data_IF_726660600605
#
_entry.id   IF_726660600605
#
_cell.length_a   1.000
_cell.length_b   1.000
_cell.length_c   1.000
_cell.angle_alpha   90.00
_cell.angle_beta   90.00
_cell.angle_gamma   90.00
#
_symmetry.space_group_name_H-M   'P 1'
#
loop_
_entity.id
_entity.type
_entity.pdbx_description
1 polymer ?
#
# COMPACT_ATOMS: atom_id res chain seq x y z
N UNK A 1 -30.05 -1.59 2.67
CA UNK A 1 -28.78 -1.66 2.35
C UNK A 1 -27.47 -1.66 3.60
N UNK A 2 -26.82 -2.91 4.04
CA UNK A 2 -25.86 -2.81 5.07
C UNK A 2 -24.55 -1.60 4.20
N UNK A 3 -24.34 -1.11 5.55
CA UNK A 3 -23.21 0.19 5.20
C UNK A 3 -22.14 -0.12 6.09
N UNK A 4 -21.00 -0.43 5.84
CA UNK A 4 -19.78 -0.34 6.43
C UNK A 4 -18.45 0.88 6.32
N UNK A 5 -18.44 1.07 7.68
CA UNK A 5 -16.85 2.07 8.28
C UNK A 5 -16.33 1.76 7.54
N UNK A 6 -15.29 2.45 6.60
CA UNK A 6 -13.56 2.06 6.73
C UNK A 6 -12.81 2.93 7.25
N UNK A 7 -12.03 2.80 7.72
CA UNK A 7 -11.06 3.69 8.40
C UNK A 7 -9.75 3.64 8.07
N UNK A 8 -8.84 4.37 7.37
CA UNK A 8 -7.68 4.50 7.00
C UNK A 8 -6.75 5.05 7.83
N UNK A 9 -5.67 4.88 8.37
CA UNK A 9 -5.10 5.95 9.25
C UNK A 9 -3.54 5.88 9.11
N UNK A 10 -3.66 7.18 7.78
CA UNK A 10 -2.47 7.69 7.50
C UNK A 10 -1.56 8.30 8.77
N UNK A 11 -0.32 8.68 8.36
CA UNK A 11 0.71 9.25 9.41
C UNK A 11 0.48 10.77 9.35
N UNK A 12 -0.41 11.52 8.17
CA UNK A 12 -1.12 13.12 8.41
C UNK A 12 -2.25 13.24 8.16
N UNK A 13 -2.97 12.32 7.86
CA UNK A 13 -4.81 12.06 7.84
C UNK A 13 -5.47 10.66 8.34
N UNK A 14 -6.41 10.75 9.04
CA UNK A 14 -7.08 9.67 9.35
C UNK A 14 -7.82 9.54 7.84
N UNK A 15 -7.93 8.94 7.31
CA UNK A 15 -9.18 8.86 6.24
C UNK A 15 -10.40 8.27 6.56
N UNK A 16 -11.76 8.65 6.41
CA UNK A 16 -12.54 7.43 6.73
C UNK A 16 -13.76 7.50 5.45
N UNK A 17 -14.73 6.55 5.46
CA UNK A 17 -15.56 6.94 4.42
C UNK A 17 -16.80 5.16 4.81
N UNK A 18 -17.70 5.37 4.46
CA UNK A 18 -18.94 4.13 4.37
C UNK A 18 -19.11 4.24 3.33
N UNK A 19 -19.05 2.72 2.99
CA UNK A 19 -19.77 2.39 1.72
C UNK A 19 -20.65 1.20 1.73
N UNK A 20 -21.24 0.48 1.06
CA UNK A 20 -22.16 -0.59 0.72
C UNK A 20 -21.18 -1.72 0.45
N UNK A 21 -21.93 -3.00 0.57
CA UNK A 21 -21.54 -4.09 0.15
C UNK A 21 -20.74 -4.04 -1.10
N UNK A 22 -21.05 -3.99 -2.32
CA UNK A 22 -20.67 -4.01 -3.23
C UNK A 22 -19.66 -2.76 -3.61
N UNK A 23 -19.13 -1.72 -2.53
CA UNK A 23 -17.89 -1.34 -2.57
C UNK A 23 -18.22 0.10 -2.64
N UNK A 24 -19.32 0.33 -3.25
CA UNK A 24 -20.04 2.48 -3.22
C UNK A 24 -19.90 3.03 -2.22
N UNK A 25 -19.20 4.15 -2.98
CA UNK A 25 -19.13 5.31 -1.62
C UNK A 25 -20.38 5.91 -1.21
N UNK A 26 -20.86 5.73 0.08
CA UNK A 26 -21.88 6.70 0.51
C UNK A 26 -21.27 8.33 1.00
N UNK A 27 -20.28 8.01 1.61
CA UNK A 27 -19.94 9.54 2.27
C UNK A 27 -18.67 8.95 2.45
N UNK A 28 -17.63 10.23 2.65
CA UNK A 28 -15.92 10.61 2.76
C UNK A 28 -15.90 11.76 3.49
N UNK A 29 -14.98 11.33 4.33
CA UNK A 29 -14.21 12.51 5.17
C UNK A 29 -12.86 11.86 5.69
N UNK A 30 -12.08 13.30 6.15
CA UNK A 30 -10.52 13.35 6.76
C UNK A 30 -10.47 14.04 7.81
N UNK A 31 -10.15 13.33 8.62
CA UNK A 31 -9.26 14.14 9.83
C UNK A 31 -7.42 14.19 10.18
N UNK A 32 -6.72 15.20 10.18
CA UNK A 32 -5.84 15.32 10.64
C UNK A 32 -5.36 14.02 11.90
N UNK A 33 -4.47 12.97 11.43
CA UNK A 33 -3.92 12.44 12.35
C UNK A 33 -3.08 13.21 13.93
N UNK A 34 -3.91 12.44 14.83
CA UNK A 34 -3.34 12.76 16.20
C UNK A 34 -1.48 12.92 16.40
N UNK A 35 -0.87 13.95 17.00
CA UNK A 35 0.20 13.89 17.13
C UNK A 35 0.24 12.69 18.34
N UNK A 36 -0.07 13.11 19.83
CA UNK A 36 0.16 12.41 21.10
C UNK A 36 -0.81 11.08 20.58
N UNK A 37 -0.25 9.67 21.51
CA UNK A 37 -0.54 8.79 21.54
C UNK A 37 -2.15 8.28 22.02
N UNK A 38 -1.83 9.40 23.26
CA UNK A 38 -3.36 9.47 24.58
C UNK A 38 -4.77 9.51 23.40
N UNK A 39 -4.71 10.53 22.58
CA UNK A 39 -6.07 11.16 21.85
C UNK A 39 -6.34 10.33 20.89
N UNK A 40 -5.28 9.39 20.62
CA UNK A 40 -5.68 8.53 19.02
C UNK A 40 -6.67 8.01 19.27
N UNK A 41 -7.33 7.12 20.17
CA UNK A 41 -8.22 6.00 19.97
C UNK A 41 -9.49 7.10 20.61
N UNK A 42 -9.26 8.05 21.17
CA UNK A 42 -10.36 8.76 21.03
C UNK A 42 -11.02 9.61 19.97
N UNK A 43 -9.79 10.04 19.38
CA UNK A 43 -10.27 10.45 18.14
C UNK A 43 -10.90 9.29 17.02
N UNK A 44 -10.48 8.00 17.25
CA UNK A 44 -10.78 6.90 16.45
C UNK A 44 -12.21 6.84 16.82
N UNK A 45 -12.90 6.94 18.04
CA UNK A 45 -14.20 6.82 18.60
C UNK A 45 -15.20 7.72 17.99
N UNK A 46 -14.32 9.08 18.21
CA UNK A 46 -15.06 10.08 17.20
C UNK A 46 -15.66 9.95 15.94
N UNK A 47 -14.58 9.60 15.19
CA UNK A 47 -15.19 9.01 13.68
C UNK A 47 -15.79 8.34 13.77
N UNK A 48 -16.05 6.93 14.50
CA UNK A 48 -17.13 6.38 14.34
C UNK A 48 -18.37 6.91 15.18
N UNK A 49 -18.38 8.33 15.93
CA UNK A 49 -19.89 8.49 16.06
C UNK A 49 -19.85 9.41 15.45
N UNK A 50 -19.58 10.06 14.91
CA UNK A 50 -19.41 10.99 13.37
C UNK A 50 -20.32 10.41 12.29
N UNK A 51 -19.63 8.71 12.01
CA UNK A 51 -20.16 7.97 10.99
C UNK A 51 -21.52 7.79 11.12
N UNK A 52 -21.80 7.13 12.98
CA UNK A 52 -23.67 6.82 13.03
C UNK A 52 -24.51 8.19 13.06
N UNK A 53 -23.88 9.47 12.82
CA UNK A 53 -24.58 10.34 12.82
C UNK A 53 -25.16 10.87 11.44
N UNK A 54 -24.16 10.02 10.45
CA UNK A 54 -24.63 10.20 8.76
C UNK A 54 -25.17 9.06 8.28
N UNK A 55 -24.98 7.92 9.28
CA UNK A 55 -25.83 6.32 8.75
C UNK A 55 -25.94 5.21 9.49
N UNK A 56 -26.55 4.06 9.56
CA UNK A 56 -26.49 3.19 9.88
C UNK A 56 -25.40 2.27 9.45
N UNK A 57 -24.22 1.86 10.49
CA UNK A 57 -23.22 1.18 10.47
C UNK A 57 -22.72 -0.37 10.88
N UNK A 58 -23.28 -1.31 9.64
CA UNK A 58 -23.02 -2.49 9.85
C UNK A 58 -21.32 -3.47 10.64
N UNK A 59 -20.72 -3.12 10.34
CA UNK A 59 -19.53 -3.49 10.63
C UNK A 59 -18.14 -2.12 10.64
N UNK A 60 -17.11 -2.30 10.77
CA UNK A 60 -16.10 -1.38 10.89
C UNK A 60 -14.72 -2.19 10.39
N UNK A 61 -13.89 -1.57 9.14
CA UNK A 61 -13.04 -2.31 8.89
C UNK A 61 -11.79 -0.78 8.71
N UNK A 62 -10.66 -1.08 9.61
CA UNK A 62 -9.31 -0.58 9.69
C UNK A 62 -8.12 -0.56 8.89
N UNK A 63 -7.73 0.25 7.95
CA UNK A 63 -6.50 -0.11 7.56
C UNK A 63 -5.70 0.66 8.54
N UNK A 64 -4.16 0.01 9.18
CA UNK A 64 -3.58 0.97 10.02
C UNK A 64 -1.96 0.34 9.48
N UNK A 65 -1.17 1.41 9.58
CA UNK A 65 0.59 0.84 9.27
C UNK A 65 1.21 -0.15 10.28
N UNK A 66 1.65 -0.74 9.47
CA UNK A 66 2.73 -1.57 10.45
C UNK A 66 2.05 -3.16 10.05
N UNK A 67 2.82 -3.92 11.28
CA UNK A 67 2.79 -5.38 11.26
C UNK A 67 1.99 -6.08 12.19
N UNK A 68 0.67 -5.79 11.40
CA UNK A 68 -0.68 -6.15 12.03
C UNK A 68 -1.12 -7.53 12.39
N UNK A 69 -0.96 -8.52 13.25
CA UNK A 69 -1.84 -9.50 13.33
C UNK A 69 -3.07 -9.10 13.42
N UNK A 70 -4.04 -9.62 12.16
CA UNK A 70 -5.71 -9.13 12.00
C UNK A 70 -6.35 -10.03 13.02
N UNK A 71 -6.22 -11.32 13.29
CA UNK A 71 -6.97 -11.74 14.37
C UNK A 71 -6.81 -11.16 15.89
N UNK A 72 -5.19 -11.13 17.02
CA UNK A 72 -4.89 -10.18 17.89
C UNK A 72 -5.12 -8.63 17.85
N UNK A 73 -5.06 -7.98 16.92
CA UNK A 73 -4.78 -7.04 16.97
C UNK A 73 -3.72 -6.19 17.12
N UNK A 74 -2.77 -7.19 17.19
CA UNK A 74 -1.19 -6.57 17.70
C UNK A 74 -0.44 -5.91 16.64
N UNK A 75 0.01 -4.41 16.80
CA UNK A 75 1.04 -4.46 15.81
C UNK A 75 2.41 -4.84 16.21
N UNK A 76 3.10 -5.04 15.84
CA UNK A 76 4.41 -5.56 16.33
C UNK A 76 5.43 -5.20 15.32
N UNK A 77 5.24 -3.95 15.11
CA UNK A 77 6.49 -3.07 13.70
C UNK A 77 6.97 -2.37 15.38
N UNK A 78 8.07 -2.26 14.98
CA UNK A 78 8.84 -1.53 16.17
C UNK A 78 9.15 -0.17 15.62
N UNK A 79 9.38 0.23 14.18
CA UNK A 79 9.51 1.25 13.22
C UNK A 79 8.68 2.37 13.40
N UNK A 80 7.17 1.93 13.60
CA UNK A 80 6.01 2.98 13.39
C UNK A 80 6.03 4.47 14.42
N UNK A 81 5.54 5.29 14.48
CA UNK A 81 4.25 5.96 15.52
C UNK A 81 4.15 5.34 16.79
N UNK A 82 4.57 6.15 18.06
CA UNK A 82 4.22 5.50 18.93
C UNK A 82 2.96 5.19 19.00
N UNK A 83 1.70 6.48 18.58
CA UNK A 83 0.46 6.22 18.48
C UNK A 83 0.15 5.00 17.67
N UNK A 84 0.58 4.10 17.05
CA UNK A 84 0.13 3.35 16.55
C UNK A 84 0.97 1.93 17.13
N UNK A 85 1.88 1.89 18.23
CA UNK A 85 2.14 0.91 19.06
C UNK A 85 1.28 0.65 20.40
N UNK A 86 1.33 1.71 21.01
CA UNK A 86 0.87 1.97 22.11
C UNK A 86 -0.69 1.33 22.68
N UNK A 87 -1.22 0.90 21.63
CA UNK A 87 -2.35 0.83 21.75
C UNK A 87 -2.63 -0.56 20.70
N UNK A 88 -3.80 -1.64 21.43
CA UNK A 88 -4.32 -2.59 20.49
C UNK A 88 -5.67 -1.88 20.06
N UNK A 89 -5.56 -1.36 18.83
CA UNK A 89 -6.65 -0.49 18.63
C UNK A 89 -7.59 -0.80 18.53
N UNK A 90 -7.86 -2.60 17.83
CA UNK A 90 -8.94 -3.34 17.48
C UNK A 90 -9.75 -3.69 18.90
N UNK A 91 -8.76 -3.86 19.88
CA UNK A 91 -9.52 -4.10 21.31
C UNK A 91 -9.97 -3.46 22.01
N UNK A 92 -9.10 -2.09 21.78
CA UNK A 92 -9.40 -0.21 22.51
C UNK A 92 -11.03 -0.11 21.94
N UNK A 93 -11.35 -0.27 20.57
CA UNK A 93 -12.78 0.03 20.35
C UNK A 93 -13.24 -0.94 20.17
N UNK A 94 -13.46 -2.30 20.16
CA UNK A 94 -14.34 -3.51 20.54
C UNK A 94 -14.96 -3.14 22.22
N UNK A 95 -14.31 -2.44 23.12
CA UNK A 95 -14.39 -2.09 24.18
C UNK A 95 -14.96 -0.93 24.50
N UNK A 96 -14.96 0.20 23.60
CA UNK A 96 -15.56 1.06 23.42
C UNK A 96 -17.05 1.52 22.58
N UNK A 97 -17.27 0.63 21.79
CA UNK A 97 -18.13 0.64 20.55
C UNK A 97 -18.68 -0.58 20.71
N UNK A 98 -19.93 -0.54 20.31
CA UNK A 98 -20.63 -2.12 19.62
C UNK A 98 -20.40 -2.91 18.86
N UNK A 99 -18.85 -2.89 18.00
CA UNK A 99 -19.00 -2.77 16.50
C UNK A 99 -17.64 -4.30 16.66
N UNK A 100 -18.00 -5.26 15.60
CA UNK A 100 -16.81 -5.90 15.87
C UNK A 100 -16.11 -5.10 14.74
N UNK A 101 -14.71 -5.00 14.48
CA UNK A 101 -13.62 -4.45 14.54
C UNK A 101 -12.62 -5.38 13.20
N UNK A 102 -12.59 -5.28 11.87
CA UNK A 102 -11.61 -5.77 11.36
C UNK A 102 -10.33 -4.48 11.32
N UNK A 103 -9.49 -4.95 11.30
CA UNK A 103 -7.83 -4.71 10.82
C UNK A 103 -7.09 -5.40 10.19
N UNK A 104 -6.28 -4.32 9.83
CA UNK A 104 -5.19 -4.88 8.57
C UNK A 104 -4.20 -4.05 8.12
N UNK A 105 -3.12 -4.57 7.97
CA UNK A 105 -1.66 -3.69 7.10
C UNK A 105 -2.54 -2.71 5.59
N UNK A 106 -1.92 -1.47 5.75
CA UNK A 106 -2.34 -0.59 5.01
C UNK A 106 -2.18 -1.26 3.53
N UNK A 107 -0.77 -1.35 3.49
CA UNK A 107 -0.29 -1.90 2.14
C UNK A 107 -1.04 -3.29 2.01
N UNK A 108 -1.14 -3.84 2.65
CA UNK A 108 -2.05 -5.46 2.39
C UNK A 108 -3.48 -5.00 1.83
N UNK A 109 -4.34 -3.82 2.75
CA UNK A 109 -5.32 -3.22 2.48
C UNK A 109 -5.43 -3.04 0.79
N UNK A 110 -4.38 -2.35 0.05
CA UNK A 110 -4.54 -2.14 -0.82
C UNK A 110 -3.99 -3.40 -1.91
N UNK A 111 -3.57 -4.65 -1.68
CA UNK A 111 -3.99 -5.72 -2.14
C UNK A 111 -5.35 -6.27 -2.29
N UNK A 112 -5.84 -6.06 -1.13
CA UNK A 112 -7.08 -6.72 -0.71
C UNK A 112 -8.09 -5.97 -1.89
N UNK A 113 -7.99 -4.11 -1.69
CA UNK A 113 -8.82 -3.68 -3.01
C UNK A 113 -9.43 -4.29 -4.28
N UNK A 114 -7.38 -4.36 -4.69
CA UNK A 114 -7.28 -4.89 -6.30
C UNK A 114 -7.67 -5.88 -6.39
N UNK A 115 -7.62 -6.88 -5.14
CA UNK A 115 -8.44 -8.43 -5.28
C UNK A 115 -9.93 -8.29 -5.50
N UNK A 116 -10.42 -7.43 -5.00
CA UNK A 116 -12.47 -7.24 -4.80
C UNK A 116 -12.63 -7.00 -5.93
N UNK A 117 -12.01 -5.39 -6.31
CA UNK A 117 -13.13 -4.66 -7.04
C UNK A 117 -11.84 -3.92 -8.89
N UNK A 118 -10.47 -4.09 -8.13
CA UNK A 118 -9.67 -3.66 -9.04
C UNK A 118 -9.01 -4.97 -9.70
N UNK A 119 -7.50 -4.39 -10.17
CA UNK A 119 -7.32 -4.72 -11.53
C UNK A 119 -5.89 -6.00 -10.95
N UNK A 120 -6.30 -6.58 -9.84
CA UNK A 120 -6.24 -8.05 -9.70
C UNK A 120 -7.62 -8.71 -9.16
N UNK A 121 -8.92 -8.59 -9.41
CA UNK A 121 -9.75 -9.30 -9.51
C UNK A 121 -9.56 -10.88 -9.82
N UNK A 122 -9.17 -10.94 -11.03
CA UNK A 122 -9.76 -11.59 -11.79
C UNK A 122 -7.77 -13.19 -11.84
N UNK A 123 -7.32 -12.19 -10.49
CA UNK A 123 -5.54 -13.10 -10.48
C UNK A 123 -5.80 -13.91 -9.66
N UNK A 124 -5.49 -15.30 -9.53
CA UNK A 124 -5.12 -16.44 -8.77
C UNK A 124 -3.34 -15.69 -7.77
N UNK A 125 -2.68 -15.02 -8.45
CA UNK A 125 -1.53 -15.11 -7.73
C UNK A 125 -1.25 -14.16 -8.03
N UNK A 126 -1.32 -12.75 -7.68
CA UNK A 126 -0.29 -11.56 -7.99
C UNK A 126 0.50 -10.52 -6.88
N UNK A 127 0.90 -9.64 -7.09
CA UNK A 127 1.99 -8.29 -6.10
C UNK A 127 1.29 -7.14 -6.12
N UNK A 128 0.93 -6.57 -5.24
CA UNK A 128 0.97 -5.08 -5.36
C UNK A 128 1.90 -4.56 -4.86
N UNK A 129 3.14 -3.52 -5.50
CA UNK A 129 3.98 -2.79 -5.03
C UNK A 129 3.31 -1.44 -4.87
N UNK A 130 3.42 -0.92 -3.52
CA UNK A 130 3.11 0.66 -3.40
C UNK A 130 4.27 1.43 -3.62
N UNK A 131 4.18 2.42 -4.53
CA UNK A 131 5.22 3.23 -4.53
C UNK A 131 5.00 4.75 -4.19
N UNK A 132 4.98 4.59 -2.91
CA UNK A 132 4.66 6.63 -2.08
C UNK A 132 6.11 7.45 -1.48
N UNK A 133 5.74 7.20 -0.04
CA UNK A 133 6.73 8.18 0.20
C UNK A 133 7.85 7.02 1.27
N UNK A 134 7.24 5.68 1.20
CA UNK A 134 8.11 4.34 1.28
C UNK A 134 7.39 3.62 0.15
N UNK A 135 8.08 2.12 0.21
CA UNK A 135 7.15 0.89 -0.35
C UNK A 135 7.08 0.01 0.54
N UNK A 136 5.49 0.06 -0.09
CA UNK A 136 4.91 -0.90 0.41
C UNK A 136 4.41 -1.78 -0.38
N UNK A 137 3.55 -3.54 0.12
CA UNK A 137 3.22 -4.60 -0.74
C UNK A 137 2.58 -5.12 0.04
N UNK A 138 2.02 -5.80 -0.84
CA UNK A 138 1.36 -7.49 -0.37
C UNK A 138 1.06 -8.85 -1.67
N UNK A 139 0.88 -9.91 -1.18
CA UNK A 139 1.16 -10.99 -2.23
C UNK A 139 -0.60 -11.21 -1.83
N UNK A 140 -1.28 -11.95 -3.13
CA UNK A 140 -2.65 -12.65 -3.13
C UNK A 140 -1.53 -13.93 -3.82
N UNK A 141 -1.70 -15.07 -2.94
CA UNK A 141 -1.10 -16.79 -3.74
C UNK A 141 -2.65 -17.63 -3.55
N UNK A 142 -2.94 -18.14 -4.44
CA UNK A 142 -4.35 -19.50 -4.28
C UNK A 142 -5.19 -18.61 -3.75
N UNK A 143 -5.58 -17.41 -4.23
CA UNK A 143 -6.50 -16.61 -4.05
C UNK A 143 -6.95 -15.41 -3.05
N UNK A 144 -5.79 -16.06 -1.95
CA UNK A 144 -5.62 -15.64 -0.61
C UNK A 144 -4.71 -14.59 -0.37
N UNK A 145 -4.70 -13.74 0.29
CA UNK A 145 -3.98 -12.70 1.11
C UNK A 145 -3.32 -13.23 1.62
N UNK A 146 -1.51 -13.22 1.13
CA UNK A 146 -0.70 -13.74 2.05
C UNK A 146 0.14 -13.12 2.66
N UNK A 147 -0.01 -13.49 3.76
CA UNK A 147 0.50 -12.55 5.04
C UNK A 147 2.13 -13.23 6.05
N UNK A 148 2.00 -14.31 5.91
CA UNK A 148 3.13 -15.15 6.30
C UNK A 148 3.13 -15.21 7.94
N UNK A 149 3.79 -16.02 8.38
CA UNK A 149 3.94 -16.47 9.63
C UNK A 149 3.83 -15.24 10.63
N UNK A 150 4.42 -14.00 10.24
CA UNK A 150 4.89 -12.75 11.56
C UNK A 150 3.95 -11.62 11.19
N UNK A 151 2.85 -11.54 10.09
CA UNK A 151 2.55 -10.65 9.14
C UNK A 151 2.80 -9.98 8.35
N UNK A 152 4.56 -10.33 8.13
CA UNK A 152 5.24 -9.61 7.21
C UNK A 152 5.98 -9.85 5.98
N UNK A 153 4.86 -10.84 5.50
CA UNK A 153 5.05 -11.20 4.15
C UNK A 153 4.35 -10.09 3.06
N UNK A 154 5.02 -9.35 2.19
CA UNK A 154 5.13 -8.30 1.14
C UNK A 154 5.57 -7.24 1.80
N UNK A 155 6.56 -6.90 2.69
CA UNK A 155 7.56 -5.79 3.28
C UNK A 155 8.08 -5.81 2.38
N UNK A 156 7.79 -5.19 1.06
CA UNK A 156 9.05 -5.01 -0.56
C UNK A 156 10.01 -3.81 -0.33
N UNK A 157 9.91 -2.95 0.49
CA UNK A 157 10.29 -2.15 0.52
C UNK A 157 11.53 -1.89 2.48
N UNK A 158 11.53 -3.23 2.76
CA UNK A 158 12.61 -3.82 3.64
C UNK A 158 13.12 -4.99 2.74
N UNK A 159 13.05 -5.20 1.81
CA UNK A 159 14.11 -6.12 0.64
C UNK A 159 15.04 -5.27 0.46
N UNK A 160 16.24 -6.37 0.38
CA UNK A 160 17.35 -5.67 0.09
C UNK A 160 17.05 -6.08 -1.55
N UNK A 161 17.93 -4.71 -2.27
CA UNK A 161 18.35 -5.08 -3.84
C UNK A 161 19.92 -4.86 -3.84
N UNK A 162 20.75 -5.59 -4.66
CA UNK A 162 22.29 -5.75 -4.47
C UNK A 162 23.24 -5.61 -5.75
N UNK A 163 24.08 -5.00 -6.30
CA UNK A 163 24.97 -4.90 -7.28
C UNK A 163 26.45 -4.34 -6.80
N UNK A 164 26.94 -5.04 -7.83
CA UNK A 164 28.59 -4.66 -7.51
C UNK A 164 28.69 -3.42 -8.48
N UNK A 165 29.57 -2.86 -7.97
CA UNK A 165 29.86 -1.76 -8.59
C UNK A 165 31.30 -2.18 -10.02
N UNK A 166 31.87 -1.45 -10.91
CA UNK A 166 33.12 -1.27 -11.66
C UNK A 166 34.16 -2.11 -10.72
N UNK A 167 34.79 -1.95 -9.73
CA UNK A 167 35.52 -2.23 -8.75
C UNK A 167 35.62 -3.50 -7.71
N UNK A 168 33.85 -4.30 -8.28
CA UNK A 168 33.37 -5.50 -7.66
C UNK A 168 32.97 -5.49 -6.14
N UNK A 169 32.83 -4.16 -5.80
CA UNK A 169 32.03 -3.87 -4.29
C UNK A 169 30.83 -3.72 -4.82
N UNK A 170 30.61 -4.91 -3.64
CA UNK A 170 28.83 -5.24 -3.34
C UNK A 170 28.22 -3.74 -2.60
N UNK A 171 26.94 -3.38 -3.26
CA UNK A 171 26.39 -2.12 -2.66
C UNK A 171 25.17 -2.53 -2.69
N UNK A 172 25.07 -2.17 -1.30
CA UNK A 172 23.43 -2.99 -0.45
C UNK A 172 22.41 -1.66 -0.59
N UNK A 173 21.36 -1.80 -1.22
CA UNK A 173 20.73 -0.57 -0.67
C UNK A 173 18.63 -1.37 -0.69
N UNK A 174 17.93 -0.77 -0.03
CA UNK A 174 16.64 -1.00 -0.03
C UNK A 174 16.04 -0.36 -1.62
N UNK A 175 14.91 -1.24 -1.89
CA UNK A 175 13.82 -0.53 -3.08
C UNK A 175 13.72 1.17 -2.93
N UNK A 176 13.90 1.69 -3.88
CA UNK A 176 13.35 3.00 -3.80
C UNK A 176 12.16 3.24 -3.76
N UNK A 177 11.89 4.36 -2.74
CA UNK A 177 10.38 4.66 -3.15
C UNK A 177 10.22 5.97 -4.24
N UNK A 178 8.71 6.37 -4.82
CA UNK A 178 8.61 7.62 -5.15
C UNK A 178 9.38 8.54 -4.67
N UNK A 179 9.57 9.20 -3.39
CA UNK A 179 10.24 10.01 -2.75
C UNK A 179 11.05 9.84 -2.83
N UNK A 180 12.05 8.59 -2.86
CA UNK A 180 13.41 8.89 -3.16
C UNK A 180 14.06 9.39 -4.44
N UNK A 181 13.02 8.99 -5.53
CA UNK A 181 13.07 9.67 -6.78
C UNK A 181 13.01 10.66 -7.24
N UNK A 182 12.14 12.05 -6.36
CA UNK A 182 12.07 13.24 -6.31
C UNK A 182 13.33 13.82 -5.48
N UNK A 183 13.64 13.15 -4.58
CA UNK A 183 14.95 13.71 -3.80
C UNK A 183 16.12 13.47 -5.09
N UNK A 184 16.50 12.53 -5.28
CA UNK A 184 17.60 12.36 -6.37
C UNK A 184 17.42 13.45 -7.26
N UNK A 185 16.71 13.47 -7.94
CA UNK A 185 16.37 14.74 -8.92
C UNK A 185 16.51 15.88 -8.27
N UNK A 186 15.78 16.06 -7.49
CA UNK A 186 16.08 17.73 -7.01
C UNK A 186 17.57 17.53 -5.59
N UNK A 187 18.24 16.90 -6.26
CA UNK A 187 19.80 16.73 -5.93
C UNK A 187 20.62 17.26 -6.60
N UNK A 188 20.23 16.57 -7.88
CA UNK A 188 20.62 17.10 -8.93
C UNK A 188 20.50 18.46 -10.00
N UNK A 189 19.75 19.24 -9.62
CA UNK A 189 19.06 20.24 -9.93
C UNK A 189 19.29 21.04 -8.66
N UNK A 190 19.93 20.90 -7.60
CA UNK A 190 19.75 22.13 -6.47
C UNK A 190 18.22 22.32 -6.39
N UNK A 191 17.39 22.26 -5.86
CA UNK A 191 16.37 22.58 -6.06
C UNK A 191 15.18 21.36 -5.31
N UNK A 192 14.08 21.31 -4.70
CA UNK A 192 12.75 20.49 -4.73
C UNK A 192 11.95 20.42 -5.70
N UNK A 193 11.32 19.16 -5.76
CA UNK A 193 10.90 18.76 -6.79
C UNK A 193 9.58 18.00 -6.37
N UNK A 194 8.70 17.71 -6.87
CA UNK A 194 7.64 16.60 -6.84
C UNK A 194 7.44 16.14 -8.86
N UNK A 195 6.91 14.51 -8.39
CA UNK A 195 6.36 13.74 -9.23
C UNK A 195 5.65 14.48 -10.47
N UNK A 196 4.89 15.00 -10.81
CA UNK A 196 4.73 15.98 -11.68
C UNK A 196 5.94 17.11 -12.51
N UNK A 197 6.18 17.38 -11.30
CA UNK A 197 7.73 17.87 -12.29
C UNK A 197 8.84 16.80 -13.02
N UNK A 198 8.93 15.79 -12.05
CA UNK A 198 9.92 14.85 -12.78
C UNK A 198 9.42 14.13 -13.99
N UNK A 199 8.21 13.64 -14.08
CA UNK A 199 7.76 13.23 -15.74
C UNK A 199 7.61 14.58 -16.51
N UNK A 200 7.09 15.52 -16.40
CA UNK A 200 7.02 16.35 -17.36
C UNK A 200 8.70 16.93 -17.98
N UNK A 201 9.73 16.56 -17.05
CA UNK A 201 10.80 17.35 -17.93
C UNK A 201 11.73 15.78 -17.99
N UNK A 202 11.59 14.81 -18.47
CA UNK A 202 12.13 13.57 -18.66
C UNK A 202 13.08 13.66 -19.69
N UNK A 203 12.44 14.68 -20.76
CA UNK A 203 13.46 14.59 -22.09
C UNK A 203 14.82 16.16 -21.44
N UNK A 204 15.01 16.08 -20.08
CA UNK A 204 16.28 16.78 -19.78
C UNK A 204 16.85 15.41 -19.06
N UNK A 205 18.11 15.65 -19.66
CA UNK A 205 19.29 14.31 -19.94
C UNK A 205 19.71 13.95 -18.44
N UNK A 206 19.94 14.91 -17.39
CA UNK A 206 20.13 14.62 -16.07
C UNK A 206 19.39 14.13 -15.17
N UNK A 207 17.79 14.45 -15.21
CA UNK A 207 16.89 13.75 -14.66
C UNK A 207 16.25 12.40 -15.65
N UNK A 208 16.50 12.50 -16.74
CA UNK A 208 16.10 10.77 -17.38
C UNK A 208 16.79 9.87 -16.54
N UNK A 209 18.49 10.39 -16.57
CA UNK A 209 19.62 9.18 -16.22
C UNK A 209 19.26 8.84 -14.57
N UNK A 210 18.22 9.80 -13.39
CA UNK A 210 18.49 9.55 -11.99
C UNK A 210 16.75 8.90 -12.16
N UNK A 211 16.29 9.03 -13.50
CA UNK A 211 14.64 8.41 -13.70
C UNK A 211 15.15 6.71 -14.00
N UNK A 212 16.14 6.77 -14.72
CA UNK A 212 16.55 5.22 -15.23
C UNK A 212 17.31 4.63 -14.43
N UNK A 213 17.59 5.19 -13.85
CA UNK A 213 18.43 4.31 -12.50
C UNK A 213 17.65 3.83 -11.40
N UNK A 214 16.23 4.42 -10.94
CA UNK A 214 15.59 4.70 -10.43
C UNK A 214 14.66 3.03 -10.77
N UNK A 215 14.56 3.46 -12.06
CA UNK A 215 13.56 2.46 -12.72
C UNK A 215 14.25 0.99 -12.64
N UNK A 216 15.38 0.97 -12.85
CA UNK A 216 16.23 -0.44 -12.47
C UNK A 216 16.16 -0.78 -11.23
N UNK A 217 16.77 0.22 -10.21
CA UNK A 217 16.47 -0.44 -8.80
C UNK A 217 14.82 -1.21 -8.25
N UNK A 218 13.35 -0.89 -8.89
CA UNK A 218 12.41 -1.48 -8.78
C UNK A 218 12.13 -2.56 -9.66
N UNK A 219 12.59 -2.11 -11.20
CA UNK A 219 12.42 -3.49 -11.94
C UNK A 219 13.14 -4.97 -11.42
N UNK A 220 14.43 -4.91 -10.35
CA UNK A 220 15.20 -5.41 -10.05
C UNK A 220 14.23 -6.13 -9.18
N UNK A 221 13.29 -5.41 -8.55
CA UNK A 221 12.72 -6.05 -7.24
C UNK A 221 11.24 -6.68 -7.76
N UNK A 222 10.85 -6.62 -9.17
CA UNK A 222 9.81 -7.01 -9.56
C UNK A 222 9.87 -8.38 -10.08
N UNK A 223 11.78 -8.42 -10.70
CA UNK A 223 12.30 -9.54 -11.25
C UNK A 223 12.50 -10.70 -10.47
N UNK A 224 12.80 -9.78 -9.47
CA UNK A 224 12.85 -10.91 -8.40
C UNK A 224 12.01 -11.72 -7.51
N UNK A 225 10.63 -10.69 -7.53
CA UNK A 225 9.61 -10.92 -7.38
C UNK A 225 8.81 -12.52 -8.20
N UNK A 226 8.91 -12.09 -9.46
CA UNK A 226 8.72 -12.83 -10.55
C UNK A 226 8.91 -14.44 -10.50
N UNK A 227 10.69 -13.98 -10.90
CA UNK A 227 11.09 -15.41 -10.77
C UNK A 227 10.86 -16.38 -9.26
N UNK A 228 10.82 -15.78 -8.13
CA UNK A 228 10.48 -16.42 -6.94
C UNK A 228 9.04 -16.88 -6.87
N UNK A 229 7.95 -16.82 -7.49
CA UNK A 229 6.55 -17.18 -6.58
C UNK A 229 5.48 -16.79 -8.31
N UNK A 230 6.13 -16.52 -9.65
CA UNK A 230 5.78 -16.87 -11.01
C UNK A 230 4.30 -16.11 -10.98
N UNK A 231 4.03 -15.01 -10.40
CA UNK A 231 2.41 -14.71 -10.19
C UNK A 231 2.06 -14.30 -11.99
N UNK A 232 0.77 -13.90 -11.95
CA UNK A 232 -0.25 -13.40 -13.18
C UNK A 232 0.01 -12.12 -13.11
N UNK A 233 0.22 -11.23 -11.91
CA UNK A 233 0.19 -9.62 -12.26
C UNK A 233 1.46 -9.36 -11.31
N UNK A 234 1.82 -8.36 -11.62
CA UNK A 234 2.79 -7.34 -10.28
C UNK A 234 2.00 -5.84 -10.17
N UNK A 235 1.22 -5.51 -9.70
CA UNK A 235 0.28 -4.22 -9.98
C UNK A 235 1.18 -3.49 -9.06
N UNK A 236 1.29 -2.31 -9.41
CA UNK A 236 2.29 -1.09 -9.31
C UNK A 236 0.78 -0.16 -8.77
N UNK A 237 1.35 0.27 -7.34
CA UNK A 237 0.21 1.27 -6.74
C UNK A 237 0.46 2.69 -5.97
N UNK A 238 0.10 3.80 -5.59
CA UNK A 238 0.55 4.94 -4.76
C UNK A 238 0.30 5.59 -5.90
N UNK A 239 0.10 6.94 -5.54
CA UNK A 239 -0.30 7.93 -6.07
C UNK A 239 0.65 8.39 -7.64
N UNK A 240 1.63 8.23 -7.35
CA UNK A 240 2.80 7.88 -8.95
C UNK A 240 2.79 6.69 -10.02
N UNK A 241 1.65 5.85 -9.62
CA UNK A 241 1.02 5.04 -10.82
C UNK A 241 0.09 5.17 -11.44
N UNK A 242 -0.31 6.77 -11.15
CA UNK A 242 -1.28 7.41 -12.36
C UNK A 242 -0.57 7.73 -13.74
N UNK A 243 0.67 7.60 -13.60
CA UNK A 243 1.50 8.04 -14.93
C UNK A 243 1.52 6.97 -15.90
N UNK A 244 0.59 6.99 -17.11
CA UNK A 244 0.48 5.74 -17.60
C UNK A 244 2.18 5.02 -18.22
N UNK A 245 3.18 6.77 -18.41
CA UNK A 245 4.47 5.85 -18.92
C UNK A 245 5.83 5.27 -18.30
N UNK A 246 4.71 5.33 -16.67
CA UNK A 246 5.88 5.01 -15.53
C UNK A 246 5.92 3.32 -15.61
N UNK A 247 3.94 2.57 -15.70
CA UNK A 247 4.20 1.52 -16.28
C UNK A 247 4.60 0.84 -17.54
N UNK A 248 4.60 1.17 -18.65
CA UNK A 248 5.26 1.40 -19.94
C UNK A 248 7.02 0.81 -19.56
N UNK A 249 7.47 2.30 -19.12
CA UNK A 249 8.66 2.34 -18.78
C UNK A 249 9.14 0.97 -17.87
N UNK A 250 8.28 0.55 -16.72
CA UNK A 250 8.49 -0.11 -15.78
C UNK A 250 8.45 -1.68 -16.74
N UNK A 251 7.41 -2.24 -17.52
CA UNK A 251 7.23 -3.06 -18.37
C UNK A 251 8.55 -3.17 -19.19
N UNK A 252 8.90 -2.14 -20.12
CA UNK A 252 10.26 -2.28 -20.88
C UNK A 252 11.18 -2.76 -19.80
N UNK A 253 11.85 -1.96 -18.72
CA UNK A 253 13.26 -1.66 -18.06
C UNK A 253 12.87 -3.22 -17.33
N UNK A 254 12.03 -3.85 -16.77
CA UNK A 254 11.70 -5.29 -16.64
C UNK A 254 12.16 -5.99 -17.37
N UNK A 255 11.25 -6.05 -18.43
CA UNK A 255 12.06 -7.18 -19.39
C UNK A 255 13.17 -7.12 -19.95
N UNK A 256 13.66 -5.91 -20.47
CA UNK A 256 15.20 -5.92 -20.70
C UNK A 256 16.42 -6.37 -19.55
N UNK A 257 15.70 -6.67 -18.67
CA UNK A 257 16.56 -6.97 -17.51
C UNK A 257 16.55 -8.42 -17.21
N UNK A 258 15.34 -8.95 -17.44
CA UNK A 258 15.28 -10.21 -17.11
C UNK A 258 14.12 -10.80 -18.29
N UNK A 259 14.13 -11.21 -19.20
CA UNK A 259 13.66 -11.32 -20.40
C UNK A 259 12.75 -12.63 -20.25
N UNK A 260 12.22 -13.81 -19.40
CA UNK A 260 11.84 -14.60 -18.95
C UNK A 260 10.64 -14.21 -17.98
N UNK A 261 11.03 -12.35 -17.57
CA UNK A 261 9.27 -11.98 -16.83
C UNK A 261 8.46 -11.75 -17.89
N UNK A 262 8.35 -10.80 -19.02
CA UNK A 262 7.46 -10.70 -20.04
C UNK A 262 6.71 -12.05 -20.62
N UNK A 263 6.83 -13.15 -20.07
CA UNK A 263 6.17 -14.25 -20.59
C UNK A 263 5.46 -14.75 -20.06
N UNK A 264 5.02 -14.58 -18.61
CA UNK A 264 4.48 -15.14 -17.65
C UNK A 264 3.74 -14.18 -16.72
N UNK A 265 4.45 -12.84 -16.40
CA UNK A 265 4.02 -11.84 -15.26
C UNK A 265 4.06 -10.26 -16.12
N UNK A 266 2.34 -10.06 -16.12
CA UNK A 266 1.93 -8.18 -16.47
C UNK A 266 2.14 -7.62 -15.63
N UNK A 267 2.78 -6.52 -16.04
CA UNK A 267 2.86 -5.71 -14.86
C UNK A 267 1.81 -4.55 -15.45
N UNK A 268 1.33 -4.01 -14.39
CA UNK A 268 0.37 -2.97 -14.39
C UNK A 268 -0.27 -2.04 -13.13
N UNK A 269 -1.08 -0.82 -13.70
CA UNK A 269 -1.34 -0.02 -12.71
C UNK A 269 -2.66 -0.76 -11.19
N UNK A 270 -2.47 -0.59 -10.32
CA UNK A 270 -3.58 -0.34 -9.34
C UNK A 270 -4.83 0.55 -10.03
N UNK A 271 -5.89 0.14 -9.72
CA UNK A 271 -7.27 0.63 -10.02
C UNK A 271 -7.22 1.96 -8.85
N UNK A 272 -7.21 1.27 -7.71
CA UNK A 272 -8.12 2.26 -6.69
C UNK A 272 -6.69 3.37 -5.97
N UNK A 273 -5.10 3.05 -6.15
CA UNK A 273 -4.05 4.05 -5.98
C UNK A 273 -4.62 4.59 -4.25
N UNK A 274 -4.98 6.13 -4.14
CA UNK A 274 -4.87 6.46 -2.67
C UNK A 274 -5.84 6.13 -1.98
N UNK A 275 -7.15 5.33 -2.73
CA UNK A 275 -8.13 5.14 -1.69
C UNK A 275 -8.25 3.34 -1.75
N UNK A 276 -7.83 2.82 -2.35
CA UNK A 276 -7.41 1.70 -1.92
C UNK A 276 -7.68 0.93 -0.39
N UNK A 277 -6.63 1.86 0.64
CA UNK A 277 -6.61 1.47 2.21
C UNK A 277 -8.22 1.48 2.81
N UNK A 278 -9.35 2.15 1.89
CA UNK A 278 -10.58 2.46 2.83
C UNK A 278 -11.31 0.90 1.99
N UNK A 279 -11.41 0.92 1.05
CA UNK A 279 -11.84 -0.40 0.26
C UNK A 279 -10.83 -1.94 0.81
N UNK A 280 -10.19 -1.82 1.07
CA UNK A 280 -9.02 -3.00 1.14
C UNK A 280 -9.51 -3.26 2.72
N UNK A 281 -9.82 -2.46 3.48
CA UNK A 281 -10.43 -2.19 4.80
C UNK A 281 -11.45 -2.91 5.38
N UNK A 282 -12.46 -2.87 4.40
CA UNK A 282 -13.60 -3.13 3.99
C UNK A 282 -14.01 -4.90 3.50
N UNK A 283 -13.19 -4.69 2.86
CA UNK A 283 -13.37 -6.32 2.02
C UNK A 283 -12.38 -7.25 3.43
N UNK A 284 -11.30 -6.93 3.41
CA UNK A 284 -11.27 -7.71 4.98
C UNK A 284 -11.94 -7.72 6.05
N UNK A 285 -12.63 -6.99 6.04
CA UNK A 285 -14.10 -7.35 7.39
C UNK A 285 -14.69 -8.33 6.91
N UNK A 286 -15.17 -8.26 5.00
CA UNK A 286 -15.95 -9.40 5.14
C UNK A 286 -15.01 -10.77 5.09
N UNK A 287 -13.95 -10.96 4.66
CA UNK A 287 -12.94 -11.64 4.54
C UNK A 287 -13.59 -12.41 6.16
N UNK A 288 -13.05 -11.90 7.23
CA UNK A 288 -12.90 -12.20 8.35
C UNK A 288 -14.66 -12.87 9.10
N UNK A 289 -15.35 -11.68 8.57
CA UNK A 289 -16.38 -12.28 9.43
C UNK A 289 -17.88 -12.95 8.45
N UNK A 290 -17.31 -13.16 7.13
CA UNK A 290 -18.52 -14.22 6.65
C UNK A 290 -19.28 -13.39 5.85
N UNK A 291 -18.87 -12.14 5.43
CA UNK A 291 -20.54 -11.38 4.77
C UNK A 291 -20.25 -11.69 2.90
N UNK A 292 -19.82 -11.97 2.80
CA UNK A 292 -19.90 -13.02 1.24
C UNK A 292 -18.98 -13.46 0.80
#
# INVERSE_FOLDING_TARGET
MKKYLAIDIGGTFIKFGIYLADGQEVFSDKIPTPKEAENFIDTLEEIIKLSESKETIDGIGLSCPGFINPKTGENNDFSIRESFKKYNVKKELEKRTKYKIAIENDAKCAVLAEKWLGSGKDCENFFVITLGTGVGGGAVINNELYRGTNFKAGEFGLAYISFSNEEGRIIKKTTPSAQVLMRRVGEVLGKEVNGEYVFANLDNEKINEVYQNWLVEVSILISNLSMCFDPQKVLIGGGISAVTRLIEDLRETTNRLNGYVAEYTEIDACKFRNDAGKLGAIYNYFLQYGVV
#
